data_IF_460185598752
#
_entry.id   IF_460185598752
#
_cell.length_a   1.000
_cell.length_b   1.000
_cell.length_c   1.000
_cell.angle_alpha   90.00
_cell.angle_beta   90.00
_cell.angle_gamma   90.00
#
_symmetry.space_group_name_H-M   'P 1'
#
loop_
_entity.id
_entity.type
_entity.pdbx_description
1 polymer ?
#
# COMPACT_ATOMS: atom_id res chain seq x y z
N UNK A 1 9.11 -5.69 -29.02
CA UNK A 1 8.44 -6.31 -27.77
C UNK A 1 6.98 -6.88 -28.80
N UNK A 2 7.28 -8.23 -28.83
CA UNK A 2 6.22 -8.33 -29.52
C UNK A 2 4.97 -8.99 -28.62
N UNK A 3 3.52 -7.46 -29.10
CA UNK A 3 2.74 -7.57 -28.13
C UNK A 3 1.70 -8.93 -28.42
N UNK A 4 1.37 -9.64 -27.36
CA UNK A 4 1.03 -10.93 -27.26
C UNK A 4 -0.36 -10.47 -27.37
N UNK A 5 -1.77 -11.49 -28.18
CA UNK A 5 -2.58 -11.24 -27.98
C UNK A 5 -3.08 -11.93 -26.76
N UNK A 6 -3.75 -11.04 -25.95
CA UNK A 6 -4.95 -11.06 -24.42
C UNK A 6 -6.62 -11.10 -24.61
N UNK A 7 -6.77 -12.00 -24.81
CA UNK A 7 -8.24 -12.59 -24.12
C UNK A 7 -8.67 -12.38 -22.98
N UNK A 8 -9.94 -11.61 -22.92
CA UNK A 8 -10.51 -11.88 -21.64
C UNK A 8 -10.82 -13.22 -20.79
N UNK A 9 -11.14 -13.22 -19.39
CA UNK A 9 -11.43 -14.98 -19.14
C UNK A 9 -12.88 -15.22 -19.40
N UNK A 10 -13.99 -13.89 -19.64
CA UNK A 10 -15.10 -14.33 -19.75
C UNK A 10 -15.11 -14.88 -21.50
N UNK A 11 -14.32 -14.65 -22.55
CA UNK A 11 -14.31 -15.12 -23.62
C UNK A 11 -13.41 -16.69 -23.60
N UNK A 12 -12.27 -16.57 -23.12
CA UNK A 12 -11.92 -18.28 -22.95
C UNK A 12 -12.71 -19.09 -22.53
N UNK A 13 -13.46 -19.14 -21.43
CA UNK A 13 -14.42 -19.50 -20.71
C UNK A 13 -16.00 -19.93 -21.82
N UNK A 14 -16.26 -18.65 -22.36
CA UNK A 14 -17.24 -19.13 -23.56
C UNK A 14 -16.78 -19.83 -24.61
N UNK A 15 -15.94 -19.62 -25.02
CA UNK A 15 -15.17 -20.88 -26.30
C UNK A 15 -14.98 -22.18 -25.52
N UNK A 16 -14.69 -22.28 -24.19
CA UNK A 16 -14.53 -23.92 -23.84
C UNK A 16 -16.38 -24.49 -23.67
N UNK A 17 -17.02 -23.39 -23.10
CA UNK A 17 -18.58 -23.69 -22.72
C UNK A 17 -19.02 -24.17 -24.51
N UNK A 18 -18.58 -23.72 -25.68
CA UNK A 18 -19.24 -23.88 -26.94
C UNK A 18 -18.78 -25.07 -27.07
N UNK A 19 -18.04 -25.32 -26.62
CA UNK A 19 -16.90 -26.54 -27.26
C UNK A 19 -17.87 -28.33 -26.33
N UNK A 20 -17.99 -27.91 -24.92
CA UNK A 20 -18.68 -28.79 -24.38
C UNK A 20 -20.28 -28.79 -24.89
N UNK A 21 -20.67 -28.16 -25.13
CA UNK A 21 -22.20 -27.90 -26.02
C UNK A 21 -22.39 -28.77 -27.40
N UNK A 22 -20.92 -29.13 -27.71
CA UNK A 22 -20.94 -30.07 -28.93
C UNK A 22 -20.14 -29.29 -29.81
N UNK A 23 -19.60 -28.24 -30.21
CA UNK A 23 -18.85 -27.58 -31.32
C UNK A 23 -17.70 -27.89 -31.34
N UNK A 24 -17.26 -27.64 -32.96
CA UNK A 24 -15.85 -28.73 -33.56
C UNK A 24 -14.60 -27.42 -33.03
N UNK A 25 -13.93 -28.33 -32.92
CA UNK A 25 -12.63 -27.60 -32.69
C UNK A 25 -12.20 -26.67 -33.70
N UNK A 26 -12.63 -26.74 -34.75
CA UNK A 26 -12.20 -26.64 -36.64
C UNK A 26 -13.42 -25.82 -36.42
N UNK A 27 -14.96 -25.25 -36.24
CA UNK A 27 -15.67 -24.00 -36.37
C UNK A 27 -14.90 -23.05 -35.11
N UNK A 28 -15.04 -23.37 -33.74
CA UNK A 28 -14.36 -22.56 -33.15
C UNK A 28 -13.41 -21.92 -33.27
N UNK A 29 -12.06 -22.67 -33.41
CA UNK A 29 -10.98 -22.02 -34.75
C UNK A 29 -10.89 -21.11 -35.98
N UNK A 30 -11.87 -21.67 -36.71
CA UNK A 30 -12.51 -20.41 -37.68
C UNK A 30 -13.12 -19.38 -37.20
N UNK A 31 -14.33 -19.75 -36.42
CA UNK A 31 -14.98 -18.30 -36.03
C UNK A 31 -14.51 -17.24 -34.99
N UNK A 32 -13.61 -17.41 -34.72
CA UNK A 32 -12.35 -16.63 -33.55
C UNK A 32 -11.22 -16.63 -34.23
N UNK A 33 -10.55 -17.04 -35.09
CA UNK A 33 -9.49 -16.80 -35.88
C UNK A 33 -8.10 -17.36 -34.36
N UNK A 34 -8.50 -18.78 -33.65
CA UNK A 34 -7.84 -19.12 -32.79
C UNK A 34 -6.58 -20.07 -33.00
N UNK A 35 -6.08 -20.64 -32.92
CA UNK A 35 -5.57 -22.01 -32.91
C UNK A 35 -5.81 -22.93 -32.23
N UNK A 36 -6.10 -24.18 -32.95
CA UNK A 36 -6.97 -25.01 -32.08
C UNK A 36 -6.24 -25.89 -30.86
N UNK A 37 -5.07 -25.43 -30.69
CA UNK A 37 -4.24 -25.87 -29.44
C UNK A 37 -4.34 -25.17 -28.13
N UNK A 38 -4.68 -23.23 -29.07
CA UNK A 38 -4.82 -22.79 -27.66
C UNK A 38 -6.11 -23.12 -27.16
N UNK A 39 -7.35 -23.57 -28.29
CA UNK A 39 -8.66 -24.06 -27.64
C UNK A 39 -8.20 -24.75 -26.78
N UNK A 40 -8.05 -26.15 -26.86
CA UNK A 40 -7.36 -27.33 -26.19
C UNK A 40 -6.78 -26.94 -24.84
N UNK A 41 -6.29 -26.05 -24.78
CA UNK A 41 -5.81 -25.39 -23.04
C UNK A 41 -6.56 -24.51 -22.58
N UNK A 42 -7.73 -23.90 -22.90
CA UNK A 42 -8.66 -23.30 -22.79
C UNK A 42 -9.75 -24.25 -22.14
N UNK A 43 -9.70 -25.13 -22.74
CA UNK A 43 -10.84 -26.78 -22.52
C UNK A 43 -10.22 -27.19 -21.28
N UNK A 44 -8.87 -27.59 -21.10
CA UNK A 44 -8.52 -27.98 -19.96
C UNK A 44 -8.77 -27.15 -18.80
N UNK A 45 -7.87 -25.80 -18.93
CA UNK A 45 -8.16 -24.84 -17.72
C UNK A 45 -9.37 -24.57 -17.20
N UNK A 46 -10.79 -24.76 -17.81
CA UNK A 46 -12.35 -24.59 -17.79
C UNK A 46 -12.80 -26.15 -16.65
N UNK A 47 -11.93 -26.97 -17.36
CA UNK A 47 -12.52 -28.14 -16.35
C UNK A 47 -11.64 -28.58 -15.59
N UNK A 48 -10.86 -27.55 -15.20
CA UNK A 48 -9.91 -27.63 -14.15
C UNK A 48 -10.31 -26.46 -13.22
N UNK A 49 -11.41 -25.53 -13.39
CA UNK A 49 -11.77 -24.42 -12.69
C UNK A 49 -10.76 -23.33 -12.78
N UNK A 50 -10.10 -23.04 -13.61
CA UNK A 50 -9.07 -22.58 -13.19
C UNK A 50 -9.06 -20.91 -13.67
N UNK A 51 -9.79 -21.03 -14.29
CA UNK A 51 -10.67 -19.40 -14.42
C UNK A 51 -11.42 -18.69 -13.46
N UNK A 52 -12.26 -19.71 -12.90
CA UNK A 52 -12.86 -19.01 -11.74
C UNK A 52 -11.62 -18.59 -10.33
N UNK A 53 -10.71 -19.11 -10.24
CA UNK A 53 -9.80 -18.77 -9.52
C UNK A 53 -8.88 -17.81 -9.97
N UNK A 54 -8.95 -17.60 -11.41
CA UNK A 54 -8.31 -16.26 -11.87
C UNK A 54 -9.18 -15.21 -11.64
N UNK A 55 -10.20 -15.57 -11.94
CA UNK A 55 -11.11 -14.08 -11.44
C UNK A 55 -11.27 -13.69 -9.85
N UNK A 56 -11.14 -14.60 -9.41
CA UNK A 56 -11.18 -14.63 -7.14
C UNK A 56 -10.46 -13.79 -6.83
N UNK A 57 -8.98 -14.54 -7.86
CA UNK A 57 -7.54 -13.80 -7.39
C UNK A 57 -7.40 -12.55 -7.72
N UNK A 58 -7.97 -11.98 -8.93
CA UNK A 58 -8.31 -10.65 -9.41
C UNK A 58 -9.06 -9.57 -8.74
N UNK A 59 -10.22 -10.33 -8.09
CA UNK A 59 -10.93 -9.62 -7.02
C UNK A 59 -10.25 -9.14 -5.77
N UNK A 60 -9.49 -10.44 -5.55
CA UNK A 60 -8.78 -10.13 -4.14
C UNK A 60 -7.70 -9.29 -4.47
N UNK A 61 -7.06 -9.13 -5.42
CA UNK A 61 -5.88 -7.83 -5.85
C UNK A 61 -6.27 -6.88 -5.87
N UNK A 62 -7.63 -5.86 -6.63
CA UNK A 62 -8.23 -4.85 -6.65
C UNK A 62 -8.95 -4.81 -5.07
N UNK A 63 -9.16 -5.45 -4.14
CA UNK A 63 -9.40 -5.00 -2.88
C UNK A 63 -8.28 -5.25 -1.96
N UNK A 64 -6.91 -5.60 -2.37
CA UNK A 64 -5.62 -4.96 -1.56
C UNK A 64 -5.07 -3.95 -1.82
N UNK A 65 -5.28 -3.86 -3.45
CA UNK A 65 -4.87 -2.46 -3.37
C UNK A 65 -5.22 -1.55 -2.94
N UNK A 66 -6.59 -0.90 -3.04
CA UNK A 66 -7.71 -0.06 -2.45
C UNK A 66 -7.18 -0.23 -0.89
N UNK A 67 -6.91 -1.44 -0.37
CA UNK A 67 -6.42 -1.52 1.02
C UNK A 67 -5.19 -0.46 1.22
N UNK A 68 -4.02 -0.94 0.49
CA UNK A 68 -2.76 -0.09 0.47
C UNK A 68 -3.04 1.15 0.20
N UNK A 69 -3.70 1.76 -0.48
CA UNK A 69 -3.91 3.31 -0.63
C UNK A 69 -4.43 3.81 0.59
N UNK A 70 -5.32 3.21 0.81
CA UNK A 70 -5.89 3.62 2.04
C UNK A 70 -5.15 4.03 3.79
N UNK A 71 -4.22 2.55 3.53
CA UNK A 71 -3.12 2.69 4.53
C UNK A 71 -2.02 3.72 4.46
N UNK A 72 -1.48 3.75 2.81
CA UNK A 72 -0.98 4.92 2.61
C UNK A 72 -1.36 6.41 3.03
N UNK A 73 -2.43 6.21 3.04
CA UNK A 73 -2.72 7.58 3.00
C UNK A 73 -2.79 8.20 4.58
N UNK A 74 -3.15 7.39 5.26
CA UNK A 74 -3.21 7.10 6.65
C UNK A 74 -1.82 7.41 7.48
N UNK A 75 -0.55 6.52 6.69
CA UNK A 75 0.61 6.95 6.95
C UNK A 75 1.26 8.64 6.68
N UNK A 76 0.65 9.06 5.47
CA UNK A 76 1.02 10.01 5.02
C UNK A 76 1.00 11.14 5.71
N UNK A 77 -1.09 11.62 6.32
CA UNK A 77 -1.25 12.01 7.51
C UNK A 77 -0.58 11.61 9.00
N UNK A 78 -0.29 10.64 9.19
CA UNK A 78 0.26 10.85 10.57
C UNK A 78 1.76 11.20 10.53
N UNK A 79 2.48 10.76 9.22
CA UNK A 79 4.17 11.63 8.85
C UNK A 79 3.96 13.00 9.70
N UNK A 80 2.94 14.14 8.67
CA UNK A 80 2.41 15.57 9.07
C UNK A 80 2.08 16.00 9.89
N UNK A 81 1.65 14.77 10.71
CA UNK A 81 1.23 15.39 12.20
C UNK A 81 2.64 15.27 13.09
N UNK A 82 3.32 14.16 13.16
CA UNK A 82 4.38 13.73 13.56
C UNK A 82 5.62 14.88 13.21
N UNK A 83 5.53 15.37 12.17
CA UNK A 83 6.38 16.46 12.18
C UNK A 83 5.99 17.92 12.22
N UNK A 84 4.66 17.94 13.08
CA UNK A 84 4.13 19.12 13.12
C UNK A 84 4.17 19.68 14.37
N UNK A 85 3.72 18.12 15.13
CA UNK A 85 4.22 18.26 16.56
C UNK A 85 5.38 18.10 17.50
N UNK A 86 6.58 17.33 16.55
CA UNK A 86 8.00 17.62 16.86
C UNK A 86 8.57 18.88 16.40
N UNK A 87 8.07 19.77 15.43
CA UNK A 87 8.04 21.19 15.67
C UNK A 87 7.53 21.91 16.23
N UNK A 88 6.90 22.12 17.03
CA UNK A 88 5.67 22.50 17.56
C UNK A 88 6.87 22.66 19.23
N UNK A 89 7.22 21.07 19.55
CA UNK A 89 8.03 20.81 20.93
C UNK A 89 9.49 21.73 20.53
N UNK A 90 10.02 21.92 19.74
CA UNK A 90 11.02 22.47 19.37
C UNK A 90 10.78 24.24 19.53
N UNK A 91 9.82 24.29 19.27
CA UNK A 91 9.66 25.91 19.17
C UNK A 91 8.58 26.52 20.56
N UNK A 92 8.23 25.29 21.34
CA UNK A 92 7.48 25.76 22.69
C UNK A 92 8.23 26.53 23.36
N UNK A 93 7.31 27.43 24.62
CA UNK A 93 7.73 28.64 24.42
C UNK A 93 9.01 28.26 25.79
N UNK A 94 10.27 28.73 25.52
CA UNK A 94 11.71 28.78 26.42
C UNK A 94 10.83 28.74 27.83
N UNK A 95 11.32 27.62 28.78
CA UNK A 95 10.97 28.28 29.76
C UNK A 95 11.09 29.55 30.53
N UNK A 96 10.58 30.28 31.05
CA UNK A 96 10.92 31.61 31.03
C UNK A 96 12.19 31.29 32.72
N UNK A 97 13.06 32.37 32.28
CA UNK A 97 14.12 31.84 32.78
C UNK A 97 13.41 32.83 33.93
N UNK A 98 13.25 31.61 35.43
CA UNK A 98 12.85 32.21 36.81
C UNK A 98 13.70 33.12 37.25
N UNK A 99 12.78 34.06 37.47
CA UNK A 99 14.02 35.23 38.07
C UNK A 99 15.48 35.26 38.36
N UNK A 100 16.55 35.43 38.26
CA UNK A 100 17.72 35.94 38.57
C UNK A 100 17.25 36.37 40.13
N UNK A 101 17.24 35.57 41.15
CA UNK A 101 17.29 36.19 42.87
C UNK A 101 18.76 36.49 42.95
N UNK A 102 19.06 37.64 42.10
CA UNK A 102 20.25 38.34 42.84
C UNK A 102 20.19 37.66 44.46
N UNK A 103 21.27 36.95 45.19
CA UNK A 103 21.06 36.91 46.45
C UNK A 103 22.33 37.71 46.73
N UNK A 104 21.65 39.17 47.07
CA UNK A 104 22.96 39.89 47.65
C UNK A 104 22.73 39.83 48.45
N UNK A 105 23.99 38.89 49.28
CA UNK A 105 24.15 38.48 50.76
C UNK A 105 24.74 40.09 51.16
N UNK A 106 24.30 40.18 52.73
CA UNK A 106 24.81 41.63 53.59
C UNK A 106 26.25 41.57 53.40
N UNK A 107 27.52 42.79 53.62
CA UNK A 107 28.48 42.72 53.13
C UNK A 107 29.56 42.38 54.61
N UNK A 108 29.86 41.77 54.48
CA UNK A 108 31.13 40.89 55.07
C UNK A 108 31.49 41.45 56.30
N UNK A 109 31.46 41.51 57.09
CA UNK A 109 31.96 41.51 58.54
C UNK A 109 33.15 41.85 58.65
N UNK A 110 33.93 43.10 59.12
CA UNK A 110 35.49 43.18 58.70
C UNK A 110 36.11 42.35 60.26
N UNK A 111 37.11 41.35 59.75
CA UNK A 111 37.76 40.69 60.56
C UNK A 111 38.38 41.76 61.28
N UNK A 112 38.17 41.21 62.96
CA UNK A 112 38.86 42.13 63.86
C UNK A 112 40.65 41.49 63.87
N UNK A 113 41.65 41.98 63.31
CA UNK A 113 42.76 41.90 63.48
C UNK A 113 43.46 42.41 64.85
N UNK A 114 43.82 41.35 65.66
CA UNK A 114 44.73 41.53 67.07
C UNK A 114 44.23 41.84 68.33
N UNK A 115 44.73 41.34 69.43
CA UNK A 115 46.07 41.39 70.31
C UNK A 115 46.12 39.73 71.44
N UNK A 116 46.68 39.61 71.66
CA UNK A 116 47.36 39.30 72.55
C UNK A 116 48.84 37.99 72.50
#
# INVERSE_FOLDING_TARGET
MARHRTHSIEFKRQVAQDYLAGETLHSLARRHGLSRNLIRIWIQKFEGGAFDDEAAAADTIEAYEARIAALERLVGRQALEIEFLKGALKHGPRPRSATTSVVTGPPASPSQKDAG
#
